data_IF_288870299603
#
_entry.id   IF_288870299603
#
_cell.length_a   1.000
_cell.length_b   1.000
_cell.length_c   1.000
_cell.angle_alpha   90.00
_cell.angle_beta   90.00
_cell.angle_gamma   90.00
#
_symmetry.space_group_name_H-M   'P 1'
#
loop_
_entity.id
_entity.type
_entity.pdbx_description
1 polymer ?
#
# COMPACT_ATOMS: atom_id res chain seq x y z
N UNK A 1 -21.24 -34.14 37.14
CA UNK A 1 -20.67 -34.05 36.24
C UNK A 1 -21.26 -34.21 34.35
N UNK A 2 -22.44 -34.62 34.34
CA UNK A 2 -23.14 -34.06 33.52
C UNK A 2 -24.18 -32.93 32.75
N UNK A 3 -24.08 -31.58 33.87
CA UNK A 3 -24.94 -30.73 33.45
C UNK A 3 -24.35 -29.50 33.36
N UNK A 4 -22.91 -29.52 33.65
CA UNK A 4 -21.87 -28.41 33.33
C UNK A 4 -21.54 -28.05 31.86
N UNK A 5 -21.61 -29.32 31.18
CA UNK A 5 -21.46 -29.02 29.79
C UNK A 5 -22.25 -27.62 28.89
N UNK A 6 -23.43 -27.89 29.25
CA UNK A 6 -24.54 -26.85 28.39
C UNK A 6 -24.07 -25.27 28.88
N UNK A 7 -23.29 -24.85 29.71
CA UNK A 7 -23.25 -23.64 29.99
C UNK A 7 -22.29 -23.51 29.31
N UNK A 8 -21.36 -23.93 28.98
CA UNK A 8 -19.85 -23.62 27.93
C UNK A 8 -19.99 -23.40 26.35
N UNK A 9 -21.22 -23.87 25.80
CA UNK A 9 -21.37 -23.75 24.68
C UNK A 9 -22.71 -22.71 23.89
N UNK A 10 -23.08 -21.61 25.13
CA UNK A 10 -23.68 -20.91 25.13
C UNK A 10 -23.00 -19.27 25.09
N UNK A 11 -21.66 -19.47 25.20
CA UNK A 11 -21.14 -18.39 25.28
C UNK A 11 -19.91 -17.90 24.07
N UNK A 12 -19.74 -19.21 23.64
CA UNK A 12 -19.01 -18.84 22.43
C UNK A 12 -19.96 -18.25 20.94
N UNK A 13 -21.31 -18.17 21.05
CA UNK A 13 -21.92 -17.85 19.64
C UNK A 13 -22.00 -16.17 19.81
N UNK A 14 -21.28 -15.05 20.73
CA UNK A 14 -21.86 -13.69 21.09
C UNK A 14 -20.17 -13.08 20.54
N UNK A 15 -19.22 -13.76 20.13
CA UNK A 15 -17.88 -13.49 19.50
C UNK A 15 -18.33 -13.09 18.39
N UNK A 16 -18.88 -13.24 17.36
CA UNK A 16 -18.31 -12.91 15.68
C UNK A 16 -18.93 -11.77 14.92
N UNK A 17 -19.71 -10.74 15.70
CA UNK A 17 -19.94 -9.69 15.07
C UNK A 17 -18.95 -8.56 15.73
N UNK A 18 -17.89 -8.38 16.12
CA UNK A 18 -16.59 -7.30 16.54
C UNK A 18 -15.89 -7.36 15.34
N UNK A 19 -16.13 -7.65 13.82
CA UNK A 19 -15.47 -6.20 12.67
C UNK A 19 -16.12 -6.41 11.53
N UNK A 20 -17.32 -5.77 11.92
CA UNK A 20 -18.69 -5.66 10.75
C UNK A 20 -17.83 -3.84 10.65
N UNK A 21 -17.56 -2.88 11.38
CA UNK A 21 -16.88 -1.83 11.08
C UNK A 21 -15.73 -1.44 11.28
N UNK A 22 -15.25 -1.79 10.25
CA UNK A 22 -14.05 -0.78 10.07
C UNK A 22 -14.62 0.68 9.07
N UNK A 23 -15.40 1.26 10.52
CA UNK A 23 -15.40 2.34 10.21
C UNK A 23 -14.80 3.57 9.48
N UNK A 24 -14.86 3.53 8.44
CA UNK A 24 -14.29 4.53 7.28
C UNK A 24 -12.89 5.32 8.02
N UNK A 25 -11.72 4.81 8.41
CA UNK A 25 -10.85 5.30 9.34
C UNK A 25 -10.34 6.97 8.53
N UNK A 26 -10.41 7.80 9.20
CA UNK A 26 -11.12 9.40 8.83
C UNK A 26 -9.80 9.56 7.65
N UNK A 27 -9.63 10.08 6.94
CA UNK A 27 -9.28 10.23 5.41
C UNK A 27 -7.76 11.51 5.91
N UNK A 28 -7.06 11.23 7.14
CA UNK A 28 -6.01 11.93 7.50
C UNK A 28 -5.14 10.87 7.40
N UNK A 29 -3.82 11.17 6.30
CA UNK A 29 -2.55 10.47 6.44
C UNK A 29 -1.87 10.59 7.67
N UNK A 30 -1.82 9.29 8.05
CA UNK A 30 -0.78 9.33 9.24
C UNK A 30 0.52 9.96 9.32
N UNK A 31 1.27 10.98 10.05
CA UNK A 31 2.21 12.01 10.27
C UNK A 31 3.07 10.83 9.73
N UNK A 32 3.95 11.45 8.70
CA UNK A 32 5.78 10.80 7.76
C UNK A 32 5.89 10.17 9.34
N UNK A 33 6.13 10.64 10.23
CA UNK A 33 7.29 9.75 11.09
C UNK A 33 6.76 8.66 11.24
N UNK A 34 5.37 8.76 11.89
CA UNK A 34 4.61 7.40 12.32
C UNK A 34 4.64 6.44 10.91
N UNK A 35 4.70 6.75 9.78
CA UNK A 35 4.60 6.05 8.68
C UNK A 35 5.95 5.70 8.39
N UNK A 36 6.98 6.03 8.82
CA UNK A 36 8.21 5.50 8.72
C UNK A 36 8.67 4.40 10.04
N UNK A 37 8.16 5.10 11.32
CA UNK A 37 8.65 3.87 11.73
C UNK A 37 7.02 2.62 11.85
N UNK A 38 6.42 2.92 11.53
CA UNK A 38 5.40 1.34 10.80
C UNK A 38 6.25 0.82 9.96
N UNK A 39 6.88 1.17 8.85
CA UNK A 39 7.38 0.75 8.16
C UNK A 39 8.67 0.18 8.51
N UNK A 40 9.36 0.35 9.56
CA UNK A 40 10.36 -0.13 9.94
C UNK A 40 10.25 -1.00 11.29
N UNK A 41 8.58 -1.16 12.10
CA UNK A 41 8.61 -1.51 12.68
C UNK A 41 8.07 -3.28 12.10
N UNK A 42 7.42 -3.16 10.92
CA UNK A 42 6.90 -4.55 10.16
C UNK A 42 8.16 -4.83 9.43
N UNK A 43 9.19 -4.22 8.81
CA UNK A 43 10.44 -4.90 8.55
C UNK A 43 11.33 -5.33 9.56
N UNK A 44 11.84 -5.04 10.74
CA UNK A 44 11.95 -5.66 11.60
C UNK A 44 11.37 -6.83 12.55
N UNK A 45 10.00 -7.09 12.21
CA UNK A 45 9.48 -7.85 12.53
C UNK A 45 9.60 -9.32 11.43
N UNK A 46 9.59 -8.80 10.07
CA UNK A 46 9.36 -9.91 9.06
C UNK A 46 10.78 -10.24 9.19
N UNK A 47 12.12 -9.51 9.36
CA UNK A 47 13.15 -10.22 8.90
C UNK A 47 14.04 -10.19 10.01
N UNK A 48 13.70 -9.91 10.86
CA UNK A 48 14.31 -10.27 12.49
C UNK A 48 15.39 -8.99 12.85
N UNK A 49 14.91 -8.24 12.47
CA UNK A 49 16.24 -7.43 12.42
C UNK A 49 16.91 -6.51 13.53
N UNK A 50 18.23 -6.91 13.64
CA UNK A 50 18.96 -5.94 15.21
C UNK A 50 18.45 -4.74 15.54
N UNK A 51 19.04 -4.18 16.52
CA UNK A 51 18.80 -2.79 16.59
C UNK A 51 19.49 -1.61 15.86
N UNK A 52 20.72 -2.22 15.31
CA UNK A 52 21.57 -1.59 14.57
C UNK A 52 20.95 -1.17 13.39
N UNK A 53 20.38 -2.28 12.57
CA UNK A 53 19.17 -2.27 11.37
C UNK A 53 18.68 -1.94 11.32
N UNK A 54 17.70 -1.75 12.47
CA UNK A 54 16.44 -0.89 12.60
C UNK A 54 16.64 0.49 12.88
N UNK A 55 17.47 1.00 13.47
CA UNK A 55 18.03 2.59 13.30
C UNK A 55 18.04 2.65 12.19
N UNK A 56 19.45 2.47 11.28
CA UNK A 56 19.47 2.86 9.97
C UNK A 56 18.15 2.93 8.65
N UNK A 57 17.26 1.58 9.45
CA UNK A 57 16.32 1.31 8.16
C UNK A 57 15.20 2.31 9.12
N UNK A 58 15.24 3.19 9.99
CA UNK A 58 13.92 4.19 10.23
C UNK A 58 14.85 5.83 9.63
N UNK A 59 16.05 5.70 9.37
CA UNK A 59 16.52 6.79 9.13
C UNK A 59 16.40 6.71 7.30
N UNK A 60 16.79 5.41 6.91
CA UNK A 60 16.11 5.46 5.29
C UNK A 60 14.25 5.70 5.02
N UNK A 61 14.28 5.30 6.05
CA UNK A 61 12.15 5.03 6.02
C UNK A 61 12.05 6.80 6.17
N UNK A 62 12.44 7.60 7.06
CA UNK A 62 12.24 8.73 6.84
C UNK A 62 12.00 10.03 5.82
N UNK A 63 13.76 9.35 5.02
CA UNK A 63 13.73 10.18 3.89
C UNK A 63 12.64 9.80 2.62
N UNK A 64 12.77 8.46 2.97
CA UNK A 64 11.90 7.76 1.98
C UNK A 64 10.23 8.40 1.60
N UNK A 65 10.27 8.60 2.96
CA UNK A 65 8.54 8.52 3.31
C UNK A 65 8.52 10.51 2.93
N UNK A 66 9.41 10.92 3.25
CA UNK A 66 9.08 12.20 2.65
C UNK A 66 8.97 12.80 1.66
N UNK A 67 9.80 11.91 0.87
CA UNK A 67 10.02 12.14 -0.88
C UNK A 67 8.82 11.47 -1.32
N UNK A 68 7.90 11.02 -0.32
CA UNK A 68 6.69 10.43 -1.14
C UNK A 68 5.75 10.61 -0.68
N UNK A 69 5.65 11.22 0.54
CA UNK A 69 4.50 11.84 1.22
C UNK A 69 4.05 13.30 1.17
N UNK A 70 4.97 14.00 0.20
CA UNK A 70 4.37 15.13 -0.22
C UNK A 70 3.60 15.19 -1.56
N UNK A 71 3.48 13.52 -1.91
CA UNK A 71 3.21 13.71 -3.34
C UNK A 71 1.16 13.64 -2.65
N UNK A 72 0.43 14.53 -3.33
CA UNK A 72 -0.85 14.04 -3.54
C UNK A 72 -1.48 12.44 -4.22
N UNK A 73 -1.87 11.70 -2.89
CA UNK A 73 -2.69 10.41 -3.10
C UNK A 73 -3.65 10.71 -3.78
N UNK A 74 -3.92 10.81 -5.43
CA UNK A 74 -5.50 10.60 -5.98
C UNK A 74 -6.04 10.26 -5.55
N UNK A 75 -7.05 10.38 -4.39
CA UNK A 75 -8.21 9.36 -4.30
C UNK A 75 -9.12 8.97 -5.60
N UNK A 76 -8.86 7.68 -5.80
CA UNK A 76 -9.54 7.50 -7.52
C UNK A 76 -10.97 8.47 -7.17
N UNK A 77 -11.81 9.46 -8.09
CA UNK A 77 -12.84 10.14 -7.98
C UNK A 77 -13.62 9.06 -8.17
N UNK A 78 -14.99 9.26 -7.14
CA UNK A 78 -15.94 7.91 -6.80
C UNK A 78 -16.31 7.91 -7.88
N UNK A 79 -16.15 6.31 -8.09
CA UNK A 79 -16.98 6.03 -9.95
C UNK A 79 -17.69 5.29 -9.19
N UNK A 80 -18.93 6.58 -8.63
CA UNK A 80 -19.98 6.17 -8.51
C UNK A 80 -20.78 7.51 -8.94
N UNK A 81 -20.83 8.32 -9.45
CA UNK A 81 -21.15 9.59 -9.76
C UNK A 81 -21.34 9.15 -11.65
N UNK A 82 -22.28 8.48 -11.96
CA UNK A 82 -23.09 9.29 -13.34
C UNK A 82 -22.25 8.95 -14.32
N UNK A 83 -22.87 8.26 -15.45
CA UNK A 83 -22.71 7.71 -16.37
C UNK A 83 -23.25 9.49 -17.66
N UNK A 84 -22.96 10.87 -17.03
CA UNK A 84 -23.79 11.51 -17.91
C UNK A 84 -22.14 12.18 -18.79
N UNK A 85 -22.95 11.21 -19.91
CA UNK A 85 -21.79 11.97 -21.63
C UNK A 85 -22.84 12.84 -21.85
N UNK A 86 -22.08 14.10 -21.77
CA UNK A 86 -22.39 15.28 -22.34
C UNK A 86 -22.12 14.47 -23.68
N UNK A 87 -23.38 14.49 -24.37
CA UNK A 87 -23.29 13.89 -25.91
C UNK A 87 -23.01 15.27 -26.85
N UNK A 88 -22.84 16.39 -26.29
CA UNK A 88 -22.87 17.63 -27.17
C UNK A 88 -21.25 18.06 -27.18
N UNK A 89 -20.57 17.22 -28.18
CA UNK A 89 -19.24 17.83 -28.71
C UNK A 89 -18.88 19.09 -28.41
N UNK A 90 -17.91 19.55 -26.93
CA UNK A 90 -16.54 20.32 -27.40
C UNK A 90 -15.34 19.45 -26.35
N UNK A 91 -15.77 18.25 -25.25
CA UNK A 91 -14.93 17.84 -24.59
C UNK A 91 -13.95 16.88 -24.97
N UNK A 92 -14.18 16.73 -26.63
CA UNK A 92 -13.02 15.49 -26.77
C UNK A 92 -12.24 16.15 -27.27
N UNK A 93 -11.50 17.42 -27.78
CA UNK A 93 -10.55 17.99 -28.30
C UNK A 93 -9.38 18.32 -26.92
N UNK A 94 -10.53 18.53 -25.86
CA UNK A 94 -9.45 19.25 -24.91
C UNK A 94 -9.64 17.90 -24.08
N UNK A 95 -9.95 16.54 -24.00
CA UNK A 95 -10.03 15.65 -23.69
C UNK A 95 -8.60 14.91 -24.05
N UNK A 96 -8.14 14.93 -25.51
CA UNK A 96 -6.69 14.46 -25.86
C UNK A 96 -5.69 14.64 -25.49
N UNK A 97 -5.77 16.21 -25.31
CA UNK A 97 -4.46 17.17 -24.74
C UNK A 97 -4.72 17.28 -23.19
N UNK A 98 -5.62 17.37 -22.53
CA UNK A 98 -5.87 16.81 -21.16
C UNK A 98 -5.56 15.15 -20.76
N UNK A 99 -5.24 14.46 -21.58
CA UNK A 99 -4.96 12.63 -22.07
C UNK A 99 -3.53 12.98 -21.74
N UNK A 100 -3.15 13.67 -22.86
CA UNK A 100 -1.46 13.66 -22.93
C UNK A 100 -0.79 13.88 -22.03
N UNK A 101 -1.08 15.30 -21.58
CA UNK A 101 -0.88 15.70 -19.81
C UNK A 101 -0.72 15.10 -19.02
N UNK A 102 -1.95 14.16 -18.77
CA UNK A 102 -1.78 13.35 -17.84
C UNK A 102 -0.60 12.27 -17.93
N UNK A 103 -1.01 11.83 -19.11
CA UNK A 103 0.24 10.58 -19.73
C UNK A 103 1.07 11.07 -19.45
N UNK A 104 2.34 12.25 -20.35
CA UNK A 104 3.20 12.90 -19.36
C UNK A 104 3.36 13.12 -17.60
N UNK A 105 2.67 13.94 -17.63
CA UNK A 105 2.18 13.66 -15.57
C UNK A 105 2.70 12.52 -15.18
N UNK A 106 1.99 11.58 -15.36
CA UNK A 106 2.10 10.24 -14.98
C UNK A 106 3.15 9.30 -15.31
N UNK A 107 3.98 9.62 -16.41
CA UNK A 107 5.40 9.42 -16.42
C UNK A 107 6.39 9.67 -15.89
N UNK A 108 6.26 11.16 -15.75
CA UNK A 108 7.32 12.00 -14.79
C UNK A 108 6.88 11.26 -13.33
N UNK A 109 6.02 10.85 -12.87
CA UNK A 109 5.79 10.64 -11.30
C UNK A 109 5.81 9.17 -11.22
N UNK A 110 6.10 8.37 -12.70
CA UNK A 110 6.45 7.04 -12.46
C UNK A 110 7.92 6.64 -12.39
N UNK A 111 8.53 7.74 -13.40
CA UNK A 111 10.43 7.82 -13.14
C UNK A 111 10.58 8.16 -12.00
N UNK A 112 10.35 9.36 -10.89
CA UNK A 112 10.62 10.26 -9.71
C UNK A 112 10.31 8.72 -9.23
N UNK A 113 8.87 7.93 -9.08
CA UNK A 113 8.57 7.51 -8.66
C UNK A 113 9.77 5.78 -8.20
N UNK A 114 10.00 5.25 -9.37
CA UNK A 114 10.95 3.97 -9.64
C UNK A 114 12.48 4.37 -9.24
N UNK A 115 12.90 5.91 -9.07
CA UNK A 115 13.85 6.29 -8.68
C UNK A 115 14.39 6.59 -7.23
N UNK A 116 13.01 7.08 -6.76
CA UNK A 116 13.40 7.15 -4.79
C UNK A 116 13.01 6.09 -4.73
N UNK A 117 12.30 4.60 -5.31
CA UNK A 117 12.18 3.63 -4.95
C UNK A 117 13.91 2.41 -5.41
N UNK A 118 14.55 2.74 -6.20
CA UNK A 118 15.58 2.44 -6.63
C UNK A 118 16.92 2.75 -5.46
N UNK A 119 16.89 3.91 -5.49
CA UNK A 119 17.51 4.50 -3.84
C UNK A 119 16.98 3.78 -2.85
N UNK A 120 15.94 3.56 -2.41
CA UNK A 120 16.02 3.02 -1.02
C UNK A 120 16.36 1.71 -1.12
N UNK A 121 16.22 0.87 -2.29
CA UNK A 121 16.40 -0.67 -2.78
C UNK A 121 18.18 -0.92 -2.35
N UNK A 122 18.55 0.47 -2.56
CA UNK A 122 19.81 0.28 -2.45
C UNK A 122 20.53 0.67 -1.15
N UNK A 123 20.04 1.31 -0.34
CA UNK A 123 19.94 1.59 1.26
C UNK A 123 19.79 0.52 1.83
N UNK A 124 18.87 -0.56 1.51
CA UNK A 124 18.00 -1.69 2.27
C UNK A 124 19.17 -2.64 2.07
N UNK A 125 20.14 -2.70 0.77
CA UNK A 125 20.62 -3.80 0.73
C UNK A 125 21.98 -3.64 1.64
N UNK A 126 22.29 -2.03 1.96
CA UNK A 126 23.60 -2.08 2.79
C UNK A 126 23.33 -2.44 4.26
N UNK A 127 21.88 -2.66 4.92
CA UNK A 127 21.10 -2.63 5.71
C UNK A 127 21.14 -3.86 6.24
N UNK A 128 20.62 -4.71 5.44
CA UNK A 128 20.20 -5.74 5.52
C UNK A 128 21.05 -7.15 4.99
N UNK A 129 21.03 -7.90 6.02
CA UNK A 129 22.04 -9.20 5.54
C UNK A 129 21.84 -9.82 3.82
N UNK A 130 22.63 -10.80 3.28
CA UNK A 130 22.32 -10.85 2.17
C UNK A 130 21.10 -11.77 2.30
N UNK A 131 20.71 -12.61 3.48
CA UNK A 131 19.42 -13.65 3.49
C UNK A 131 18.43 -12.79 3.59
N UNK A 132 18.30 -11.98 4.23
CA UNK A 132 17.38 -10.93 4.40
C UNK A 132 16.63 -10.24 3.57
N UNK A 133 17.77 -9.37 2.75
CA UNK A 133 17.56 -9.34 1.44
C UNK A 133 17.06 -10.05 0.61
N UNK A 134 17.49 -11.22 0.29
CA UNK A 134 16.89 -12.16 -0.91
C UNK A 134 15.49 -12.39 -0.28
N UNK A 135 15.10 -13.16 1.29
CA UNK A 135 13.70 -13.07 1.40
C UNK A 135 12.78 -12.29 1.05
N UNK A 136 13.29 -10.54 1.40
CA UNK A 136 12.38 -9.50 0.95
C UNK A 136 12.08 -9.69 -0.35
N UNK A 137 13.18 -9.75 -1.21
CA UNK A 137 13.02 -9.75 -2.92
C UNK A 137 11.85 -10.79 -3.14
N UNK A 138 12.29 -11.91 -2.80
CA UNK A 138 11.40 -12.90 -2.98
C UNK A 138 9.42 -12.33 -2.77
N UNK A 139 9.61 -12.08 -1.58
CA UNK A 139 8.08 -11.32 -1.11
C UNK A 139 8.06 -10.02 -1.83
N UNK A 140 8.81 -9.29 -2.52
CA UNK A 140 8.52 -8.14 -3.13
C UNK A 140 7.96 -8.80 -5.25
N UNK A 141 8.46 -10.20 -4.81
CA UNK A 141 8.38 -11.00 -6.03
C UNK A 141 6.52 -11.26 -6.07
N UNK A 142 6.90 -12.52 -4.96
CA UNK A 142 5.49 -12.95 -4.80
C UNK A 142 4.30 -12.11 -5.33
N UNK A 143 4.47 -10.27 -4.33
CA UNK A 143 3.45 -10.22 -4.52
C UNK A 143 3.29 -9.45 -6.05
N UNK A 144 4.37 -8.71 -6.57
CA UNK A 144 3.83 -8.60 -7.99
C UNK A 144 3.35 -9.30 -8.82
N UNK A 145 3.62 -10.98 -8.41
CA UNK A 145 3.38 -11.99 -9.65
C UNK A 145 1.20 -12.23 -8.81
N UNK A 146 1.29 -12.03 -7.86
CA UNK A 146 -0.19 -12.02 -7.34
C UNK A 146 -0.84 -10.89 -7.61
N UNK A 147 -0.28 -10.13 -8.00
CA UNK A 147 -1.42 -8.51 -8.64
C UNK A 147 -1.64 -8.86 -10.40
N UNK A 148 -0.27 -9.45 -10.45
CA UNK A 148 -0.81 -9.51 -12.21
C UNK A 148 -1.43 -11.20 -12.24
N UNK A 149 -1.80 -12.06 -11.53
CA UNK A 149 -3.04 -13.13 -11.56
C UNK A 149 -4.29 -12.61 -11.24
N UNK A 150 -4.34 -11.74 -10.66
CA UNK A 150 -5.64 -10.75 -9.94
C UNK A 150 -6.19 -9.57 -11.12
N UNK A 151 -5.39 -8.99 -11.98
CA UNK A 151 -5.30 -8.34 -13.05
C UNK A 151 -5.63 -9.28 -14.01
N UNK A 152 -4.85 -10.91 -13.89
CA UNK A 152 -5.39 -11.50 -15.15
C UNK A 152 -7.18 -12.23 -15.14
N UNK A 153 -7.10 -12.35 -14.12
CA UNK A 153 -8.73 -12.52 -13.71
C UNK A 153 -9.47 -11.92 -13.88
N UNK A 154 -9.75 -10.44 -13.49
CA UNK A 154 -10.14 -9.86 -13.21
C UNK A 154 -10.64 -9.23 -14.94
N UNK A 155 -9.97 -8.98 -15.63
CA UNK A 155 -9.93 -8.94 -17.35
C UNK A 155 -10.82 -10.37 -17.57
N UNK A 156 -10.80 -11.59 -17.48
CA UNK A 156 -11.20 -12.94 -17.72
C UNK A 156 -12.51 -12.69 -17.03
N UNK A 157 -13.40 -12.25 -16.52
CA UNK A 157 -14.79 -11.98 -15.81
C UNK A 157 -15.13 -10.32 -16.52
#
# INVERSE_FOLDING_TARGET
MRKIILILVAAFFMGSAAMAQHARRGDRMPDPKVRAERMTERMAKEYSLNDTQKKQLLEANLVFVDKMGGRPMHRRPDAGKGKNACDSCCCARTGKRHQADRKAGMEKKHKEMKDARSAYDAQLQKILTKDQYAAYNKKMQDRKDKMESKGKEAAKN
#
